data_IF_672830540200
#
_entry.id   IF_672830540200
#
_cell.length_a   1.000
_cell.length_b   1.000
_cell.length_c   1.000
_cell.angle_alpha   90.00
_cell.angle_beta   90.00
_cell.angle_gamma   90.00
#
_symmetry.space_group_name_H-M   'P 1'
#
loop_
_entity.id
_entity.type
_entity.pdbx_description
1 polymer ?
#
# COMPACT_ATOMS: atom_id res chain seq x y z
N UNK A 1 -0.81 2.41 16.58
CA UNK A 1 -1.17 4.58 16.11
C UNK A 1 -2.46 4.81 16.30
N UNK A 2 -3.79 5.64 16.56
CA UNK A 2 -4.52 5.78 16.79
C UNK A 2 -5.92 5.89 15.51
N UNK A 3 -6.16 4.48 15.72
CA UNK A 3 -7.35 4.45 14.26
C UNK A 3 -8.81 4.96 14.12
N UNK A 4 -9.40 5.58 12.99
CA UNK A 4 -10.26 5.59 13.05
C UNK A 4 -11.23 4.81 11.69
N UNK A 5 -12.60 4.10 12.07
CA UNK A 5 -13.45 4.01 11.31
C UNK A 5 -13.91 4.66 9.85
N UNK A 6 -13.63 4.38 8.71
CA UNK A 6 -14.26 4.90 7.37
C UNK A 6 -15.49 4.44 7.35
N UNK A 7 -16.43 6.04 7.55
CA UNK A 7 -17.97 6.04 7.46
C UNK A 7 -18.59 4.90 6.42
N UNK A 8 -19.62 4.47 6.83
CA UNK A 8 -20.76 3.41 6.31
C UNK A 8 -19.45 1.75 5.49
N UNK A 9 -17.95 1.61 6.30
CA UNK A 9 -17.62 0.70 6.18
C UNK A 9 -17.30 -0.16 7.51
N UNK A 10 -16.57 -1.23 7.28
CA UNK A 10 -16.33 -1.78 8.83
C UNK A 10 -14.34 -1.73 8.67
N UNK A 11 -14.12 -0.89 7.90
CA UNK A 11 -12.34 -0.38 7.80
C UNK A 11 -12.35 0.56 8.92
N UNK A 12 -11.16 -0.35 9.64
CA UNK A 12 -10.70 1.04 10.90
C UNK A 12 -8.68 1.30 10.44
N UNK A 13 -8.64 2.64 10.09
CA UNK A 13 -7.67 3.27 9.68
C UNK A 13 -6.91 3.74 10.41
N UNK A 14 -5.45 3.84 10.17
CA UNK A 14 -4.86 4.79 10.90
C UNK A 14 -4.95 5.96 10.23
N UNK A 15 -4.63 7.38 11.09
CA UNK A 15 -4.82 8.68 10.73
C UNK A 15 -3.76 8.77 10.03
N UNK A 16 -3.00 8.23 9.53
CA UNK A 16 -1.76 8.37 8.73
C UNK A 16 -1.30 7.34 7.52
N UNK A 17 -1.64 7.83 6.38
CA UNK A 17 -1.91 7.02 5.48
C UNK A 17 -0.19 6.99 4.30
N UNK A 18 0.28 5.63 3.86
CA UNK A 18 1.39 5.79 2.77
C UNK A 18 1.11 5.76 1.57
N UNK A 19 1.72 6.54 0.87
CA UNK A 19 1.43 6.87 -0.20
C UNK A 19 2.25 6.04 -1.00
N UNK A 20 1.77 5.30 -2.75
CA UNK A 20 2.88 4.04 -2.57
C UNK A 20 3.13 4.56 -4.50
N UNK A 21 3.07 6.15 -4.61
CA UNK A 21 3.21 6.40 -6.04
C UNK A 21 4.62 6.47 -6.16
N UNK A 22 5.37 6.72 -5.44
CA UNK A 22 7.25 6.40 -5.66
C UNK A 22 7.71 4.90 -5.59
N UNK A 23 7.23 3.94 -5.60
CA UNK A 23 7.22 2.86 -5.49
C UNK A 23 7.46 1.75 -7.28
N UNK A 24 9.04 2.00 -7.34
CA UNK A 24 8.89 1.26 -8.79
C UNK A 24 9.56 2.57 -9.40
N UNK A 25 9.46 3.93 -8.97
CA UNK A 25 10.33 5.22 -9.26
C UNK A 25 11.46 5.62 -8.89
N UNK A 26 10.85 6.38 -7.66
CA UNK A 26 12.21 7.18 -6.88
C UNK A 26 12.79 5.55 -5.86
N UNK A 27 11.99 5.03 -5.67
CA UNK A 27 11.91 3.60 -4.74
C UNK A 27 12.38 2.23 -5.70
N UNK A 28 13.71 1.70 -5.31
CA UNK A 28 13.56 0.32 -6.06
C UNK A 28 12.83 -0.70 -5.03
N UNK A 29 12.33 -1.84 -5.75
CA UNK A 29 11.87 -2.97 -4.66
C UNK A 29 11.88 -2.77 -3.73
N UNK A 30 13.43 -3.60 -3.77
CA UNK A 30 14.10 -3.64 -1.84
C UNK A 30 13.60 -2.44 -0.87
N UNK A 31 14.11 -1.41 -1.64
CA UNK A 31 13.50 -0.32 -0.66
C UNK A 31 12.44 -0.06 -0.64
N UNK A 32 11.71 -0.48 -1.74
CA UNK A 32 10.00 -0.18 -1.41
C UNK A 32 9.59 -1.18 -0.16
N UNK A 33 10.00 -2.40 -0.14
CA UNK A 33 9.89 -3.20 1.19
C UNK A 33 10.23 -2.61 2.33
N UNK A 34 11.81 -2.49 2.73
CA UNK A 34 12.05 -1.99 3.58
C UNK A 34 10.98 -0.75 4.09
N UNK A 35 10.58 0.27 3.41
CA UNK A 35 9.73 1.34 3.76
C UNK A 35 7.82 0.55 4.28
N UNK A 36 7.77 -0.63 3.18
CA UNK A 36 6.45 -1.32 3.75
C UNK A 36 6.91 -2.20 5.32
N UNK A 37 7.90 -2.70 4.84
CA UNK A 37 7.84 -3.05 5.97
C UNK A 37 7.76 -2.30 7.80
N UNK A 38 8.87 -1.47 7.69
CA UNK A 38 8.85 -0.56 8.65
C UNK A 38 7.29 0.42 9.19
N UNK A 39 6.67 0.97 7.84
CA UNK A 39 4.89 1.47 8.29
C UNK A 39 4.41 0.37 9.36
N UNK A 40 4.34 -0.84 8.71
CA UNK A 40 3.17 -1.76 9.31
C UNK A 40 3.33 -2.07 10.57
N UNK A 41 5.35 -2.43 10.79
CA UNK A 41 6.00 -2.47 11.98
C UNK A 41 5.61 -1.60 12.88
N UNK A 42 5.48 -0.22 12.55
CA UNK A 42 5.06 1.38 13.03
C UNK A 42 3.56 0.83 13.53
N UNK A 43 2.73 0.13 13.42
CA UNK A 43 1.25 0.09 13.24
C UNK A 43 0.61 1.10 12.68
N UNK A 44 0.74 1.12 11.34
CA UNK A 44 0.52 1.80 10.11
C UNK A 44 -0.09 0.68 9.57
N UNK A 45 -1.42 0.79 8.90
CA UNK A 45 -2.51 -0.05 8.59
C UNK A 45 -3.11 0.09 7.29
N UNK A 46 -2.59 1.60 6.30
CA UNK A 46 -3.59 2.19 5.48
C UNK A 46 -2.30 2.72 4.52
N UNK A 47 -2.65 1.86 3.26
CA UNK A 47 -1.52 2.20 1.80
C UNK A 47 -2.78 2.68 0.88
N UNK A 48 -1.89 3.36 0.04
CA UNK A 48 -2.34 3.63 -1.08
C UNK A 48 -1.61 3.75 -2.30
N UNK A 49 -2.71 3.15 -3.59
CA UNK A 49 -2.00 3.07 -4.20
C UNK A 49 -2.67 3.39 -5.96
N UNK A 50 -2.20 3.42 -7.20
CA UNK A 50 -3.42 3.67 -8.30
C UNK A 50 -2.80 2.65 -9.59
N UNK A 51 -3.59 2.39 -10.45
CA UNK A 51 -3.18 1.44 -11.61
C UNK A 51 -2.01 2.36 -12.31
N UNK A 52 -2.41 3.76 -12.23
CA UNK A 52 -1.53 4.46 -12.75
C UNK A 52 -0.15 5.05 -12.27
N UNK A 53 0.59 4.47 -11.26
CA UNK A 53 1.53 5.12 -10.85
C UNK A 53 2.68 3.35 -11.31
N UNK A 54 3.88 4.38 -11.49
CA UNK A 54 4.07 5.77 -11.81
C UNK A 54 4.07 5.74 -13.21
N UNK A 55 2.97 5.98 -14.03
CA UNK A 55 3.24 5.89 -15.65
C UNK A 55 3.99 6.41 -16.58
N UNK A 56 4.19 7.49 -15.49
CA UNK A 56 5.24 8.55 -16.38
C UNK A 56 7.49 7.48 -16.39
N UNK A 57 7.24 6.60 -16.03
CA UNK A 57 8.34 5.60 -16.02
C UNK A 57 8.84 4.85 -16.55
N UNK A 58 7.17 3.81 -17.33
CA UNK A 58 7.15 2.87 -18.17
C UNK A 58 6.17 3.32 -19.37
N UNK A 59 5.37 4.25 -19.27
CA UNK A 59 4.32 4.40 -20.31
C UNK A 59 3.31 4.01 -20.21
N UNK A 60 2.82 2.98 -18.99
CA UNK A 60 1.86 2.10 -18.36
C UNK A 60 1.28 2.24 -17.10
N UNK A 61 2.24 2.35 -16.81
CA UNK A 61 1.57 2.37 -14.94
C UNK A 61 1.74 0.99 -14.49
N UNK A 62 1.12 0.81 -12.83
CA UNK A 62 1.24 -0.37 -12.40
C UNK A 62 2.34 -1.34 -11.84
N UNK A 63 3.32 -0.24 -11.49
CA UNK A 63 4.57 -0.75 -10.56
C UNK A 63 4.01 -0.71 -9.45
N UNK A 64 3.32 0.06 -8.68
CA UNK A 64 3.42 0.43 -7.37
C UNK A 64 2.45 -0.64 -6.93
N UNK A 65 1.54 -1.09 -7.66
CA UNK A 65 0.37 -2.35 -7.47
C UNK A 65 1.41 -3.67 -7.55
N UNK A 66 2.66 -3.52 -8.57
CA UNK A 66 3.28 -4.88 -8.61
C UNK A 66 3.99 -5.21 -7.39
N UNK A 67 4.78 -3.87 -7.27
CA UNK A 67 5.59 -4.31 -5.90
C UNK A 67 4.77 -4.37 -4.15
N UNK A 68 3.69 -3.71 -4.40
CA UNK A 68 2.43 -3.99 -3.14
C UNK A 68 2.24 -5.52 -3.03
N UNK A 69 1.82 -6.02 -4.44
CA UNK A 69 1.61 -7.19 -4.64
C UNK A 69 2.79 -8.49 -4.18
N UNK A 70 3.56 -7.83 -4.60
CA UNK A 70 4.97 -8.95 -4.73
C UNK A 70 5.65 -8.73 -3.22
N UNK A 71 5.44 -7.72 -2.45
CA UNK A 71 5.62 -7.39 -1.07
C UNK A 71 4.52 -8.63 0.07
N UNK A 72 3.50 -8.47 -0.04
CA UNK A 72 2.24 -8.96 0.38
C UNK A 72 2.61 -10.15 -0.30
N UNK A 73 2.66 -11.02 -0.78
CA UNK A 73 3.39 -12.49 -1.53
C UNK A 73 4.18 -12.75 -0.67
N UNK A 74 5.24 -12.19 -0.40
CA UNK A 74 6.51 -12.57 0.01
C UNK A 74 6.77 -12.58 1.48
N UNK A 75 5.68 -11.60 2.31
CA UNK A 75 5.86 -12.10 3.85
C UNK A 75 4.47 -12.89 3.88
N UNK A 76 3.54 -13.15 3.54
CA UNK A 76 2.45 -13.64 3.56
C UNK A 76 1.38 -13.17 4.16
N UNK A 77 1.03 -11.52 4.46
CA UNK A 77 0.48 -10.82 5.40
C UNK A 77 -0.81 -10.74 4.45
N UNK A 78 -1.38 -11.34 3.33
CA UNK A 78 -2.25 -11.38 2.65
C UNK A 78 -2.89 -11.67 3.43
N UNK A 79 -2.90 -12.87 4.38
CA UNK A 79 -4.66 -13.04 4.98
C UNK A 79 -4.53 -12.06 6.71
N UNK A 80 -3.53 -11.43 6.92
CA UNK A 80 -4.01 -10.34 7.67
C UNK A 80 -4.69 -9.17 7.12
N UNK A 81 -5.31 -8.98 5.69
CA UNK A 81 -6.48 -8.44 5.49
C UNK A 81 -7.80 -8.42 5.87
N UNK A 82 -8.04 -10.01 6.07
CA UNK A 82 -8.89 -10.20 6.07
C UNK A 82 -9.42 -10.36 8.10
N UNK A 83 -8.26 -9.63 8.79
CA UNK A 83 -8.47 -9.30 10.15
C UNK A 83 -7.57 -7.60 10.27
N UNK A 84 -8.86 -6.67 10.20
CA UNK A 84 -7.97 -5.18 10.92
C UNK A 84 -7.08 -4.86 10.25
N UNK A 85 -6.07 -5.48 10.21
CA UNK A 85 -4.55 -4.99 10.59
C UNK A 85 -4.14 -4.14 9.20
N UNK A 86 -4.59 -4.14 7.74
CA UNK A 86 -3.91 -3.19 6.77
C UNK A 86 -5.00 -3.24 5.82
N UNK A 87 -4.79 -2.32 5.42
CA UNK A 87 -6.35 -2.27 4.45
C UNK A 87 -5.42 -0.95 3.27
N UNK A 88 -6.06 -1.46 1.94
CA UNK A 88 -5.49 -0.89 0.48
C UNK A 88 -6.54 0.18 -0.01
N UNK A 89 -6.01 0.83 -0.27
CA UNK A 89 -6.78 2.40 -1.29
C UNK A 89 -6.25 2.10 -2.67
N UNK A 90 -7.09 1.78 -3.99
CA UNK A 90 -6.55 1.38 -4.89
C UNK A 90 -7.34 2.66 -5.88
N UNK A 91 -6.86 2.96 -6.32
CA UNK A 91 -7.52 4.65 -7.21
C UNK A 91 -7.29 3.96 -9.49
N UNK A 92 -8.61 3.77 -9.44
CA UNK A 92 -8.26 3.71 -10.66
C UNK A 92 -8.76 4.93 -11.73
N UNK A 93 -7.91 4.52 -13.21
CA UNK A 93 -7.89 6.02 -13.95
C UNK A 93 -9.30 5.73 -14.92
N UNK A 94 -10.43 6.43 -14.28
CA UNK A 94 -11.68 6.79 -15.34
C UNK A 94 -11.79 8.22 -15.43
#
# INVERSE_FOLDING_TARGET
MSKVKINNTDLEITRINLGGNVFGWTLDEAKSFEILDQFTENGGNFIDTADTYPWWVNGTGGLSETIIGKWMKSRGNRRNLDKEDLDLLDKTGK
#
